data_IF_452856394729
#
_entry.id   IF_452856394729
#
_cell.length_a   1.000
_cell.length_b   1.000
_cell.length_c   1.000
_cell.angle_alpha   90.00
_cell.angle_beta   90.00
_cell.angle_gamma   90.00
#
_symmetry.space_group_name_H-M   'P 1'
#
loop_
_entity.id
_entity.type
_entity.pdbx_description
1 polymer ?
#
# COMPACT_ATOMS: atom_id res chain seq x y z
N UNK A 1 -9.80 -17.98 1.68
CA UNK A 1 -8.10 -17.71 2.75
C UNK A 1 -7.17 -18.88 1.73
N UNK A 2 -7.38 -20.35 1.32
CA UNK A 2 -6.85 -20.55 0.78
C UNK A 2 -5.74 -20.50 -0.11
N UNK A 3 -6.17 -19.92 -1.26
CA UNK A 3 -5.81 -19.30 -2.54
C UNK A 3 -4.67 -18.33 -2.15
N UNK A 4 -4.98 -16.96 -0.89
CA UNK A 4 -4.18 -16.26 -0.88
C UNK A 4 -3.05 -16.69 -0.04
N UNK A 5 -2.80 -17.51 0.74
CA UNK A 5 -2.07 -18.63 1.37
C UNK A 5 -1.15 -19.90 0.23
N UNK A 6 -1.58 -19.72 -0.47
CA UNK A 6 -1.20 -21.04 -1.74
C UNK A 6 -0.20 -19.92 -2.99
N UNK A 7 -0.68 -18.53 -2.79
CA UNK A 7 -0.06 -17.70 -3.35
C UNK A 7 1.35 -17.53 -3.11
N UNK A 8 1.18 -16.79 -1.49
CA UNK A 8 2.52 -16.85 -0.70
C UNK A 8 3.10 -18.21 0.02
N UNK A 9 2.81 -18.94 -0.43
CA UNK A 9 3.70 -20.17 -0.35
C UNK A 9 4.42 -20.48 -1.75
N UNK A 10 3.69 -20.52 -3.10
CA UNK A 10 4.26 -20.91 -4.19
C UNK A 10 4.90 -19.66 -4.57
N UNK A 11 4.84 -18.27 -4.79
CA UNK A 11 4.91 -17.16 -5.35
C UNK A 11 6.57 -16.65 -4.53
N UNK A 12 6.00 -16.77 -3.45
CA UNK A 12 7.11 -15.90 -2.03
C UNK A 12 7.57 -16.68 -1.33
N UNK A 13 7.82 -18.21 -1.46
CA UNK A 13 8.14 -19.07 -0.66
C UNK A 13 7.72 -18.60 1.16
N UNK A 14 6.62 -18.56 1.53
CA UNK A 14 6.25 -18.59 2.03
C UNK A 14 5.89 -17.00 3.26
N UNK A 15 6.67 -16.14 2.23
CA UNK A 15 6.61 -14.53 3.28
C UNK A 15 6.26 -13.43 2.13
N UNK A 16 5.12 -12.91 1.93
CA UNK A 16 5.35 -11.70 0.82
C UNK A 16 6.20 -10.40 1.76
N UNK A 17 7.30 -9.74 1.02
CA UNK A 17 7.79 -9.06 1.65
C UNK A 17 6.33 -7.74 1.66
N UNK A 18 6.80 -6.87 3.36
CA UNK A 18 6.66 -5.59 3.09
C UNK A 18 7.15 -4.74 2.20
N UNK A 19 5.80 -3.91 1.48
CA UNK A 19 6.13 -2.90 0.14
C UNK A 19 5.90 -3.96 -1.14
N UNK A 20 5.35 -4.95 -0.99
CA UNK A 20 4.54 -5.57 -2.12
C UNK A 20 3.20 -5.25 -2.23
N UNK A 21 2.52 -6.06 -3.66
CA UNK A 21 0.91 -6.51 -3.19
C UNK A 21 0.68 -7.29 -4.35
N UNK A 22 -0.20 -8.08 -4.09
CA UNK A 22 -0.57 -9.08 -5.00
C UNK A 22 -1.84 -9.28 -5.36
N UNK A 23 -2.22 -9.84 -6.36
CA UNK A 23 -3.41 -9.63 -7.20
C UNK A 23 -4.28 -10.72 -7.16
N UNK A 24 -5.24 -11.39 -6.20
CA UNK A 24 -5.66 -12.58 -6.09
C UNK A 24 -7.01 -12.37 -6.55
N UNK A 25 -7.67 -13.13 -7.87
CA UNK A 25 -9.31 -13.60 -7.58
C UNK A 25 -9.46 -14.10 -6.59
N UNK A 26 -10.94 -13.38 -5.88
CA UNK A 26 -11.87 -14.43 -5.23
C UNK A 26 -12.33 -14.98 -5.61
N UNK A 27 -13.24 -14.60 -6.49
CA UNK A 27 -14.58 -15.54 -7.27
C UNK A 27 -15.70 -15.08 -5.67
N UNK A 28 -15.95 -14.34 -4.81
CA UNK A 28 -16.68 -14.23 -3.96
C UNK A 28 -16.86 -13.07 -3.68
N UNK A 29 -18.61 -13.01 -3.16
CA UNK A 29 -19.15 -11.46 -3.98
C UNK A 29 -19.39 -10.79 -2.77
N UNK A 30 -18.30 -10.52 -1.33
CA UNK A 30 -18.45 -9.38 -1.02
C UNK A 30 -17.12 -9.18 -0.54
N UNK A 31 -15.94 -9.65 -0.43
CA UNK A 31 -14.98 -9.40 0.29
C UNK A 31 -13.79 -9.60 -0.82
N UNK A 32 -13.10 -9.27 -1.55
CA UNK A 32 -12.17 -9.03 -2.84
C UNK A 32 -10.90 -9.33 -2.88
N UNK A 33 -10.36 -8.67 -1.88
CA UNK A 33 -8.82 -8.36 -1.60
C UNK A 33 -8.34 -8.31 -0.15
N UNK A 34 -7.17 -8.60 0.09
CA UNK A 34 -6.26 -9.04 1.42
C UNK A 34 -5.81 -8.35 1.33
N UNK A 35 -4.97 -7.35 2.00
CA UNK A 35 -3.73 -7.12 2.47
C UNK A 35 -3.11 -7.50 3.92
N UNK A 36 -2.20 -8.01 4.30
CA UNK A 36 -1.57 -8.61 5.61
C UNK A 36 -0.34 -8.09 6.38
N UNK A 37 0.11 -8.00 7.62
CA UNK A 37 1.11 -7.81 8.04
C UNK A 37 1.77 -8.94 8.55
N UNK A 38 3.02 -8.83 8.26
CA UNK A 38 4.40 -10.27 8.70
C UNK A 38 4.01 -10.95 9.67
N UNK A 39 4.14 -9.84 11.15
CA UNK A 39 3.21 -9.49 12.33
C UNK A 39 2.93 -8.90 12.80
N UNK A 40 1.49 -9.22 13.48
CA UNK A 40 0.63 -8.16 14.02
C UNK A 40 1.81 -7.09 15.27
N UNK A 41 1.35 -6.45 14.81
CA UNK A 41 2.40 -4.92 16.36
C UNK A 41 2.55 -3.92 15.39
N UNK A 42 2.81 -3.04 16.75
CA UNK A 42 2.05 -0.91 16.21
C UNK A 42 3.24 -1.08 15.03
N UNK A 43 2.94 -0.37 14.16
CA UNK A 43 3.74 0.50 13.16
C UNK A 43 3.89 1.87 13.32
N UNK A 44 3.71 2.56 14.47
CA UNK A 44 3.61 3.77 14.77
C UNK A 44 5.17 4.47 13.97
N UNK A 45 5.18 5.23 13.58
CA UNK A 45 6.15 6.26 13.23
C UNK A 45 7.15 5.62 12.30
N UNK A 46 6.54 4.95 11.37
CA UNK A 46 6.86 4.00 9.96
C UNK A 46 6.11 4.73 9.04
N UNK A 47 6.21 4.94 7.62
CA UNK A 47 5.68 5.18 6.17
C UNK A 47 5.02 3.90 5.96
N UNK A 48 4.68 2.53 6.79
CA UNK A 48 3.86 1.81 5.86
C UNK A 48 2.79 1.90 5.74
N UNK A 49 1.92 2.89 6.00
CA UNK A 49 0.67 3.23 5.63
C UNK A 49 0.77 3.94 3.75
N UNK A 50 1.85 4.70 3.72
CA UNK A 50 1.57 5.28 2.16
C UNK A 50 2.56 3.83 1.37
N UNK A 51 3.56 3.16 1.85
CA UNK A 51 3.84 2.05 1.19
C UNK A 51 3.09 1.16 0.86
N UNK A 52 2.37 0.84 1.55
CA UNK A 52 1.09 0.10 1.35
C UNK A 52 0.07 0.16 0.49
N UNK A 53 -0.31 1.60 0.26
CA UNK A 53 -1.29 2.18 -0.81
C UNK A 53 -0.64 2.25 -2.08
N UNK A 54 1.01 2.60 -1.91
CA UNK A 54 1.62 2.48 -3.38
C UNK A 54 1.95 1.29 -4.19
N UNK A 55 2.30 0.28 -3.03
CA UNK A 55 2.25 -1.16 -3.46
C UNK A 55 1.12 -1.74 -4.37
N UNK A 56 -0.04 -1.26 -3.48
CA UNK A 56 -1.66 -1.63 -4.22
C UNK A 56 -1.57 -0.64 -5.42
N UNK A 57 -1.25 0.37 -5.39
CA UNK A 57 -1.80 1.28 -7.01
C UNK A 57 -0.42 0.06 -8.19
N UNK A 58 0.66 0.16 -7.97
CA UNK A 58 1.27 -0.51 -8.49
C UNK A 58 0.93 -1.78 -8.92
N UNK A 59 0.41 -2.79 -7.89
CA UNK A 59 -0.05 -4.03 -8.79
C UNK A 59 -0.98 -3.95 -9.65
N UNK A 60 -2.35 -3.09 -9.04
CA UNK A 60 -3.46 -2.34 -10.06
C UNK A 60 -3.19 -2.05 -11.53
N UNK A 61 -2.17 -1.47 -11.39
CA UNK A 61 -1.31 -0.82 -12.56
C UNK A 61 -0.92 -2.10 -13.38
N UNK A 62 0.26 -2.79 -12.66
CA UNK A 62 0.80 -3.75 -13.85
C UNK A 62 -0.23 -4.84 -13.65
N UNK A 63 -1.47 -5.22 -13.64
CA UNK A 63 -2.45 -6.20 -13.56
C UNK A 63 -3.27 -5.59 -15.12
N UNK A 64 -3.41 -3.90 -14.96
CA UNK A 64 -4.33 -3.41 -16.10
C UNK A 64 -3.78 -3.50 -17.17
N UNK A 65 -2.32 -3.47 -17.32
CA UNK A 65 -1.21 -3.31 -18.56
C UNK A 65 -1.55 -5.19 -18.92
N UNK A 66 -1.28 -6.11 -18.17
CA UNK A 66 -1.38 -7.45 -19.06
C UNK A 66 -2.42 -8.19 -18.91
N UNK A 67 -3.55 -8.25 -17.97
CA UNK A 67 -4.86 -8.41 -18.43
C UNK A 67 -6.24 -7.69 -18.96
N UNK A 68 -6.81 -9.01 -19.80
CA UNK A 68 -7.81 -8.31 -20.75
C UNK A 68 -8.90 -7.11 -19.83
N UNK A 69 -9.15 -7.90 -18.53
CA UNK A 69 -10.39 -7.36 -17.40
C UNK A 69 -9.53 -6.72 -16.27
N UNK A 70 -10.07 -5.27 -16.65
CA UNK A 70 -9.26 -3.93 -15.93
C UNK A 70 -10.07 -3.77 -14.43
N UNK A 71 -9.39 -3.33 -13.78
CA UNK A 71 -9.70 -2.85 -12.61
C UNK A 71 -10.07 -1.49 -12.42
N UNK A 72 -11.30 -0.85 -12.55
CA UNK A 72 -11.56 0.41 -12.48
C UNK A 72 -11.82 0.71 -10.95
N UNK A 73 -12.12 0.20 -10.08
CA UNK A 73 -12.48 0.78 -8.32
C UNK A 73 -11.57 -0.14 -7.89
N UNK A 74 -11.62 0.34 -6.39
CA UNK A 74 -10.93 -0.05 -5.00
C UNK A 74 -11.55 0.42 -3.81
N UNK A 75 -11.75 -0.49 -3.26
CA UNK A 75 -12.26 -0.19 -2.07
C UNK A 75 -11.06 -0.62 -0.84
N UNK A 76 -10.74 1.07 -0.85
CA UNK A 76 -9.47 0.82 0.47
C UNK A 76 -9.97 1.33 1.82
N UNK A 77 -9.90 0.96 2.73
CA UNK A 77 -9.80 0.69 4.34
C UNK A 77 -8.70 2.14 4.62
N UNK A 78 -8.98 1.91 6.20
CA UNK A 78 -7.61 2.83 6.67
C UNK A 78 -6.24 1.60 6.81
N UNK A 79 -5.46 1.89 6.10
CA UNK A 79 -4.06 1.06 6.20
C UNK A 79 -3.60 1.33 7.71
N UNK A 80 -3.15 0.62 8.26
CA UNK A 80 -2.30 0.47 9.34
C UNK A 80 -2.75 1.03 10.67
N UNK A 81 -4.32 1.25 10.59
CA UNK A 81 -5.01 2.06 11.55
C UNK A 81 -5.57 1.38 12.86
N UNK A 82 -5.65 -0.07 12.53
CA UNK A 82 -5.96 -0.87 13.41
C UNK A 82 -5.25 -1.96 14.30
N UNK A 83 -4.27 -2.73 14.05
CA UNK A 83 -3.51 -3.30 15.06
C UNK A 83 -2.07 -2.98 15.09
N UNK A 84 -2.37 -2.07 14.04
CA UNK A 84 -0.82 -1.20 13.48
C UNK A 84 -1.17 -0.11 13.99
N UNK A 85 -2.00 0.39 15.08
CA UNK A 85 -2.32 1.62 15.76
C UNK A 85 -1.55 2.75 14.86
N UNK A 86 -1.44 3.31 13.59
CA UNK A 86 -1.34 4.02 13.12
C UNK A 86 -2.43 5.42 13.33
N UNK A 87 -2.41 6.59 13.82
CA UNK A 87 -2.75 8.04 13.64
C UNK A 87 -3.95 7.83 12.61
N UNK A 88 -5.44 7.95 12.65
CA UNK A 88 -6.25 7.95 11.63
C UNK A 88 -6.12 9.02 10.08
N UNK A 89 -5.85 10.02 10.65
CA UNK A 89 -5.28 11.62 9.78
C UNK A 89 -4.06 11.13 9.73
N UNK A 90 -3.05 10.80 10.19
CA UNK A 90 -1.67 10.62 9.51
C UNK A 90 -1.91 9.28 8.43
N UNK A 91 -2.73 8.26 8.53
CA UNK A 91 -2.62 7.09 7.29
C UNK A 91 -3.32 7.68 6.54
N UNK A 92 -4.64 8.51 6.83
CA UNK A 92 -5.02 9.49 5.39
C UNK A 92 -4.53 9.92 4.99
N UNK A 93 -3.66 10.80 5.56
CA UNK A 93 -2.58 12.03 4.83
C UNK A 93 -1.22 11.31 3.89
N UNK A 94 -0.92 9.69 4.37
CA UNK A 94 -0.01 9.37 3.78
C UNK A 94 -0.25 8.33 2.63
N UNK A 95 -1.72 7.58 2.84
CA UNK A 95 -2.18 7.22 1.67
C UNK A 95 -2.90 7.91 0.54
N UNK A 96 -3.21 9.35 1.02
CA UNK A 96 -3.43 10.12 -0.10
C UNK A 96 -2.34 11.13 -0.63
N UNK A 97 -1.07 10.87 -0.68
CA UNK A 97 0.24 11.70 -0.73
C UNK A 97 0.43 10.43 -1.35
N UNK A 98 0.46 9.09 -1.29
CA UNK A 98 0.78 7.85 -2.05
C UNK A 98 -0.16 7.91 -3.81
N UNK A 99 -0.99 8.02 -3.12
CA UNK A 99 -2.25 8.02 -4.21
C UNK A 99 -1.52 9.14 -5.24
N UNK A 100 -1.31 10.54 -5.02
CA UNK A 100 -0.41 12.04 -5.70
C UNK A 100 0.65 11.42 -6.12
N UNK A 101 1.40 10.61 -5.78
CA UNK A 101 2.34 10.39 -5.85
C UNK A 101 2.68 9.09 -7.49
N UNK A 102 1.53 8.74 -7.18
CA UNK A 102 0.89 7.53 -8.43
C UNK A 102 0.68 8.26 -9.50
N UNK A 103 -0.53 8.98 -9.17
CA UNK A 103 -1.05 10.05 -10.39
C UNK A 103 -0.04 11.08 -11.20
N UNK A 104 1.00 11.20 -10.27
CA UNK A 104 1.50 12.31 -10.40
C UNK A 104 3.20 12.06 -10.67
N UNK A 105 3.73 10.91 -11.68
CA UNK A 105 4.84 10.62 -11.20
C UNK A 105 6.35 11.44 -11.44
N UNK A 106 7.25 11.56 -11.31
CA UNK A 106 7.89 12.31 -11.60
C UNK A 106 8.74 11.90 -13.23
N UNK A 107 8.98 13.17 -14.13
CA UNK A 107 9.45 12.87 -15.03
C UNK A 107 10.86 12.49 -15.24
N UNK A 108 11.41 13.09 -13.87
CA UNK A 108 12.98 12.32 -14.26
C UNK A 108 13.30 12.01 -12.67
N UNK A 109 14.56 10.93 -12.63
CA UNK A 109 14.79 10.47 -11.44
C UNK A 109 16.29 11.15 -11.25
N UNK A 110 16.71 11.96 -9.65
CA UNK A 110 18.07 12.04 -9.42
C UNK A 110 17.65 12.27 -7.68
N UNK A 111 18.54 12.38 -6.89
CA UNK A 111 18.84 12.17 -5.67
C UNK A 111 17.17 13.13 -5.28
N UNK A 112 17.90 14.46 -5.49
CA UNK A 112 16.83 16.03 -5.23
C UNK A 112 15.35 15.62 -5.47
N UNK A 113 14.51 14.64 -6.21
CA UNK A 113 13.48 14.48 -6.34
C UNK A 113 13.20 13.31 -5.11
N UNK A 114 14.29 12.32 -5.40
CA UNK A 114 13.84 11.25 -4.45
C UNK A 114 13.93 12.24 -2.95
N UNK A 115 14.75 12.62 -2.27
CA UNK A 115 14.71 13.82 -1.17
C UNK A 115 13.58 14.22 -0.66
N UNK A 116 12.69 15.05 -1.77
CA UNK A 116 11.62 15.97 -1.72
C UNK A 116 11.04 14.61 -1.24
N UNK A 117 10.83 13.74 -2.14
CA UNK A 117 9.34 12.62 -1.38
C UNK A 117 9.54 12.26 -0.54
N UNK A 118 11.44 11.76 -0.06
CA UNK A 118 11.20 11.30 1.38
C UNK A 118 10.74 12.51 2.36
N UNK A 119 11.11 14.09 2.14
CA UNK A 119 10.58 14.92 3.40
C UNK A 119 9.12 15.07 3.43
N UNK A 120 8.24 15.06 2.44
CA UNK A 120 7.25 15.02 2.08
C UNK A 120 6.19 14.29 2.94
N UNK A 121 6.38 12.83 2.93
CA UNK A 121 6.55 11.21 3.65
C UNK A 121 6.51 11.86 5.18
N UNK A 122 7.83 12.35 5.45
CA UNK A 122 8.49 12.28 6.79
C UNK A 122 7.72 14.13 7.73
N UNK A 123 7.35 14.76 6.93
CA UNK A 123 6.81 16.24 7.46
C UNK A 123 5.80 16.71 7.84
N UNK A 124 4.74 15.69 7.53
CA UNK A 124 3.22 15.42 7.89
C UNK A 124 3.35 14.61 9.47
N UNK A 125 4.34 14.35 9.91
CA UNK A 125 4.65 13.76 11.21
C UNK A 125 4.55 15.26 12.29
N UNK A 126 4.80 16.19 12.01
CA UNK A 126 4.95 17.31 12.98
C UNK A 126 4.25 18.36 12.83
N UNK A 127 2.92 17.76 11.75
CA UNK A 127 1.44 18.85 12.07
C UNK A 127 0.74 18.33 13.73
N UNK A 128 1.20 18.15 14.70
CA UNK A 128 0.40 18.68 16.02
C UNK A 128 -0.29 17.35 16.63
N UNK A 129 0.75 17.50 17.62
CA UNK A 129 -0.63 17.20 18.67
C UNK A 129 0.32 18.23 19.91
N UNK A 130 -0.31 19.92 19.87
CA UNK A 130 -0.70 20.41 21.45
C UNK A 130 -1.12 19.74 22.15
#
# INVERSE_FOLDING_TARGET
MARVQGCILEDYLGEQPVGTSMIVQTYHHKHPFLATMRVPMSISGTDIPYVAMYSMLLAVRHHNQQQEQKINSIACPGLGTGIGRFPYSEAARLMALAYDHFLYPPKYLNCIVAAERQLQIWEGGNLGFA
#
